data_IF_302852537190
#
_entry.id   IF_302852537190
#
_cell.length_a   1.000
_cell.length_b   1.000
_cell.length_c   1.000
_cell.angle_alpha   90.00
_cell.angle_beta   90.00
_cell.angle_gamma   90.00
#
_symmetry.space_group_name_H-M   'P 1'
#
loop_
_entity.id
_entity.type
_entity.pdbx_description
1 polymer ?
#
# COMPACT_ATOMS: atom_id res chain seq x y z
N UNK A 1 -0.91 11.65 -4.61
CA UNK A 1 -1.17 10.61 -4.70
C UNK A 1 -2.40 10.13 -5.06
N UNK A 2 -1.82 8.71 -5.76
CA UNK A 2 -2.96 8.20 -6.99
C UNK A 2 -3.30 7.25 -5.84
N UNK A 3 -5.03 7.17 -6.20
CA UNK A 3 -5.69 5.77 -5.29
C UNK A 3 -6.27 5.28 -6.82
N UNK A 4 -5.92 3.42 -6.94
CA UNK A 4 -7.00 2.90 -7.73
C UNK A 4 -7.69 2.24 -7.21
N UNK A 5 -8.78 2.08 -7.84
CA UNK A 5 -9.95 0.81 -7.79
C UNK A 5 -10.43 -0.12 -8.64
N UNK A 6 -10.15 -1.53 -8.19
CA UNK A 6 -9.86 -2.43 -9.35
C UNK A 6 -11.30 -3.51 -9.32
N UNK A 7 -11.59 -3.92 -9.84
CA UNK A 7 -13.24 -4.88 -10.06
C UNK A 7 -12.17 -6.53 -10.73
N UNK A 8 -12.79 -7.09 -10.30
CA UNK A 8 -12.10 -8.80 -10.79
C UNK A 8 -12.63 -8.86 -11.88
N UNK A 9 -12.06 -9.46 -13.12
CA UNK A 9 -13.10 -9.46 -14.65
C UNK A 9 -14.11 -10.29 -14.52
N UNK A 10 -14.22 -11.28 -13.47
CA UNK A 10 -15.37 -11.96 -12.98
C UNK A 10 -16.79 -11.75 -12.81
N UNK A 11 -16.17 -10.11 -12.06
CA UNK A 11 -17.37 -9.69 -11.74
C UNK A 11 -17.98 -8.31 -12.61
N UNK A 12 -17.49 -8.23 -13.70
CA UNK A 12 -17.70 -7.27 -14.79
C UNK A 12 -19.02 -7.38 -15.22
N UNK A 13 -19.93 -7.46 -14.78
CA UNK A 13 -21.22 -7.66 -15.14
C UNK A 13 -22.16 -6.30 -14.54
N UNK A 14 -23.11 -5.82 -15.85
CA UNK A 14 -23.23 -4.37 -15.64
C UNK A 14 -24.00 -3.95 -14.21
N UNK A 15 -24.67 -5.12 -12.96
CA UNK A 15 -24.99 -4.45 -11.94
C UNK A 15 -24.23 -4.41 -10.98
N UNK A 16 -23.09 -4.93 -11.13
CA UNK A 16 -21.99 -5.21 -9.95
C UNK A 16 -20.81 -3.82 -10.57
N UNK A 17 -20.42 -3.74 -11.64
CA UNK A 17 -19.96 -2.89 -12.12
C UNK A 17 -20.49 -1.51 -12.21
N UNK A 18 -22.54 -0.87 -12.04
CA UNK A 18 -22.67 -0.17 -11.58
C UNK A 18 -22.68 0.58 -9.93
N UNK A 19 -23.03 -0.62 -9.69
CA UNK A 19 -22.98 -0.51 -7.88
C UNK A 19 -21.12 -0.22 -7.66
N UNK A 20 -19.92 -0.57 -8.02
CA UNK A 20 -18.97 -0.74 -8.06
C UNK A 20 -18.61 1.24 -7.67
N UNK A 21 -19.64 1.60 -9.10
CA UNK A 21 -19.35 3.12 -9.63
C UNK A 21 -19.57 3.90 -8.40
N UNK A 22 -20.86 3.82 -7.81
CA UNK A 22 -21.24 4.07 -6.97
C UNK A 22 -20.89 4.42 -5.77
N UNK A 23 -19.99 3.20 -5.14
CA UNK A 23 -19.22 3.19 -4.07
C UNK A 23 -17.77 3.70 -4.28
N UNK A 24 -17.06 3.87 -5.52
CA UNK A 24 -16.01 5.37 -5.74
C UNK A 24 -17.02 6.55 -5.81
N UNK A 25 -18.03 6.73 -6.21
CA UNK A 25 -18.62 8.12 -5.92
C UNK A 25 -18.87 8.56 -4.39
N UNK A 26 -19.33 7.43 -3.65
CA UNK A 26 -19.42 7.55 -2.52
C UNK A 26 -17.94 8.21 -1.49
N UNK A 27 -17.06 7.23 -1.74
CA UNK A 27 -15.64 7.30 -1.54
C UNK A 27 -15.32 8.31 -1.93
N UNK A 28 -15.38 9.35 -2.93
CA UNK A 28 -14.87 10.38 -3.07
C UNK A 28 -15.17 11.27 -2.66
N UNK A 29 -16.75 11.53 -2.44
CA UNK A 29 -17.74 12.65 -1.50
C UNK A 29 -17.05 12.38 0.19
N UNK A 30 -16.79 11.06 0.65
CA UNK A 30 -16.66 11.26 2.20
C UNK A 30 -15.14 12.18 2.56
N UNK A 31 -14.07 11.47 1.45
CA UNK A 31 -13.14 12.26 1.30
C UNK A 31 -13.19 14.08 1.20
N UNK A 32 -13.81 13.90 -0.24
CA UNK A 32 -13.83 15.41 -0.15
C UNK A 32 -14.68 16.27 0.87
N UNK A 33 -15.89 15.47 1.85
CA UNK A 33 -16.27 16.09 2.52
C UNK A 33 -15.59 16.16 4.07
N UNK A 34 -14.58 15.66 4.41
CA UNK A 34 -13.95 16.06 5.07
C UNK A 34 -13.20 16.74 5.47
N UNK A 35 -12.59 17.46 4.30
CA UNK A 35 -12.12 19.17 4.08
C UNK A 35 -10.76 18.61 4.29
N UNK A 36 -9.89 17.33 4.57
CA UNK A 36 -8.35 17.52 4.70
C UNK A 36 -7.60 17.28 3.76
N UNK A 37 -8.66 16.53 2.32
CA UNK A 37 -7.68 16.25 1.51
C UNK A 37 -9.06 16.14 -0.07
N UNK A 38 -8.51 16.85 -1.11
CA UNK A 38 -9.21 17.15 -2.20
C UNK A 38 -9.18 15.51 -3.40
N UNK A 39 -9.93 14.78 -3.68
CA UNK A 39 -9.32 13.63 -4.62
C UNK A 39 -10.31 14.33 -5.82
N UNK A 40 -10.15 13.53 -7.15
CA UNK A 40 -10.55 14.00 -8.25
C UNK A 40 -10.53 12.68 -8.92
N UNK A 41 -11.09 12.69 -10.06
CA UNK A 41 -11.25 11.18 -10.82
C UNK A 41 -9.89 11.55 -12.09
N UNK A 42 -8.95 11.32 -12.55
CA UNK A 42 -8.47 11.00 -13.49
C UNK A 42 -9.30 10.67 -14.80
N UNK A 43 -8.90 11.74 -15.88
CA UNK A 43 -9.51 11.58 -17.10
C UNK A 43 -8.40 11.02 -17.84
N UNK A 44 -8.82 10.07 -19.36
CA UNK A 44 -8.24 9.48 -19.71
C UNK A 44 -7.09 9.51 -20.35
N UNK A 45 -6.61 11.13 -20.57
CA UNK A 45 -5.78 11.95 -21.26
C UNK A 45 -4.56 12.34 -19.75
N UNK A 46 -5.21 12.71 -18.90
CA UNK A 46 -3.67 12.73 -17.73
C UNK A 46 -3.89 10.90 -16.86
N UNK A 47 -3.90 10.10 -17.49
CA UNK A 47 -3.45 8.62 -17.58
C UNK A 47 -2.38 8.08 -18.51
N UNK A 48 -3.08 8.06 -19.91
CA UNK A 48 -2.01 8.29 -20.88
C UNK A 48 -1.27 8.99 -21.74
N UNK A 49 -1.18 10.39 -21.23
CA UNK A 49 -0.57 11.45 -22.23
C UNK A 49 -1.37 11.82 -23.11
N UNK A 50 -0.72 13.04 -23.60
CA UNK A 50 -0.97 13.69 -24.75
C UNK A 50 0.29 13.82 -25.95
N UNK A 51 0.12 14.37 -26.98
CA UNK A 51 1.42 14.71 -27.65
C UNK A 51 2.37 15.67 -26.85
N UNK A 52 1.70 16.61 -26.31
CA UNK A 52 2.17 17.60 -25.83
C UNK A 52 2.28 17.75 -23.84
N UNK A 53 1.98 16.27 -23.49
CA UNK A 53 1.95 16.24 -22.29
C UNK A 53 1.97 14.77 -21.59
N UNK A 54 2.99 14.48 -21.15
CA UNK A 54 3.49 12.95 -20.27
C UNK A 54 1.96 12.23 -19.44
N UNK A 55 1.67 11.34 -19.58
CA UNK A 55 0.67 10.93 -18.43
C UNK A 55 1.15 10.39 -17.00
N UNK A 56 0.40 9.92 -16.24
CA UNK A 56 1.19 9.33 -15.09
C UNK A 56 1.51 8.22 -14.95
N UNK A 57 1.52 7.09 -16.60
CA UNK A 57 1.99 5.92 -16.62
C UNK A 57 2.94 6.35 -17.20
N UNK A 58 3.49 6.94 -18.50
CA UNK A 58 5.14 7.66 -18.92
C UNK A 58 5.61 8.14 -17.70
N UNK A 59 5.51 9.25 -17.10
CA UNK A 59 5.96 9.62 -15.81
C UNK A 59 6.56 8.75 -14.66
N UNK A 60 5.43 7.37 -14.41
CA UNK A 60 6.10 6.64 -13.16
C UNK A 60 7.33 5.77 -14.23
N UNK A 61 6.96 5.47 -15.56
CA UNK A 61 8.21 4.56 -16.22
C UNK A 61 9.14 5.42 -16.66
N UNK A 62 9.66 6.57 -16.87
CA UNK A 62 10.52 7.23 -17.07
C UNK A 62 10.98 7.78 -15.89
N UNK A 63 10.65 8.07 -14.57
CA UNK A 63 10.98 8.62 -13.63
C UNK A 63 10.99 9.93 -13.66
N UNK A 64 10.87 10.40 -13.97
CA UNK A 64 11.19 11.76 -14.73
C UNK A 64 10.11 12.92 -14.35
N UNK A 65 10.67 14.10 -13.67
CA UNK A 65 9.37 15.05 -12.83
C UNK A 65 8.68 16.23 -14.37
N UNK A 66 10.02 15.93 -15.05
CA UNK A 66 9.68 16.55 -16.89
C UNK A 66 8.65 16.37 -17.62
N UNK A 67 8.70 17.19 -18.29
CA UNK A 67 6.77 16.76 -19.42
C UNK A 67 7.60 16.21 -20.65
N UNK A 68 8.84 15.65 -20.38
CA UNK A 68 9.44 14.88 -21.51
C UNK A 68 8.68 13.42 -21.62
N UNK A 69 8.19 13.33 -22.75
CA UNK A 69 7.93 12.09 -23.53
C UNK A 69 8.66 10.80 -23.89
N UNK A 70 9.76 10.79 -23.54
CA UNK A 70 10.93 9.87 -24.02
C UNK A 70 10.89 9.12 -22.65
N UNK A 71 10.37 7.70 -23.31
CA UNK A 71 10.87 6.52 -22.65
C UNK A 71 12.69 6.71 -22.45
N UNK A 72 12.85 6.44 -21.09
CA UNK A 72 14.49 5.98 -21.17
C UNK A 72 14.62 4.28 -21.04
N UNK A 73 15.98 4.13 -21.29
CA UNK A 73 16.74 2.88 -21.14
C UNK A 73 16.57 2.28 -20.21
N UNK A 74 15.99 1.24 -20.16
CA UNK A 74 15.59 -0.02 -18.81
C UNK A 74 17.12 -0.77 -18.77
N UNK A 75 17.68 -0.82 -17.96
CA UNK A 75 18.92 -1.79 -17.91
C UNK A 75 18.37 -2.66 -16.73
N UNK A 76 18.55 -3.68 -16.56
CA UNK A 76 18.06 -4.60 -15.97
C UNK A 76 19.26 -5.93 -15.58
N UNK A 77 20.16 -5.52 -14.72
CA UNK A 77 21.55 -6.20 -14.35
C UNK A 77 21.30 -7.08 -12.90
N UNK A 78 21.83 -8.20 -13.14
CA UNK A 78 21.95 -8.91 -11.64
C UNK A 78 22.30 -8.29 -10.35
N UNK A 79 23.07 -7.12 -10.52
CA UNK A 79 23.39 -5.94 -9.09
C UNK A 79 22.66 -4.79 -9.02
N UNK A 80 21.96 -4.19 -10.73
CA UNK A 80 21.78 -3.54 -10.63
C UNK A 80 20.51 -2.95 -11.60
N UNK A 81 19.84 -2.71 -10.98
CA UNK A 81 18.74 -1.77 -11.99
C UNK A 81 18.89 -0.20 -12.51
N UNK A 82 18.79 0.19 -13.71
CA UNK A 82 18.99 1.64 -14.03
C UNK A 82 17.69 1.94 -15.03
N UNK A 83 17.33 3.58 -15.49
CA UNK A 83 16.40 4.08 -15.98
C UNK A 83 17.11 5.22 -16.48
N UNK A 84 17.87 4.98 -17.42
CA UNK A 84 18.38 6.25 -18.07
C UNK A 84 19.85 6.02 -16.73
N UNK A 85 19.99 7.34 -16.50
CA UNK A 85 21.39 7.44 -15.57
C UNK A 85 21.03 7.49 -13.77
N UNK A 86 19.67 7.04 -13.91
CA UNK A 86 19.65 6.86 -12.34
C UNK A 86 19.26 5.35 -11.71
N UNK A 87 20.43 5.53 -11.02
CA UNK A 87 20.20 3.77 -10.30
C UNK A 87 18.53 3.60 -9.78
N UNK A 88 18.42 2.21 -9.56
CA UNK A 88 17.06 2.22 -8.59
C UNK A 88 17.41 0.91 -7.32
N UNK A 89 16.92 1.34 -6.35
CA UNK A 89 16.27 0.04 -5.62
C UNK A 89 14.84 -0.13 -5.57
N UNK A 90 14.48 -1.59 -5.07
CA UNK A 90 13.24 -2.37 -4.84
C UNK A 90 13.63 -2.73 -3.52
N UNK A 91 12.88 -2.13 -2.65
CA UNK A 91 12.51 -2.67 -1.58
C UNK A 91 11.20 -3.23 -1.20
N UNK A 92 10.89 -4.08 -0.85
CA UNK A 92 9.32 -5.12 -0.65
C UNK A 92 9.58 -5.63 0.22
N UNK A 93 8.36 -5.62 0.99
CA UNK A 93 8.08 -6.62 1.76
C UNK A 93 7.89 -8.44 1.78
N UNK A 94 8.48 -8.75 1.93
CA UNK A 94 8.92 -10.34 1.81
C UNK A 94 8.50 -11.13 2.67
N UNK A 95 8.69 -10.90 3.60
CA UNK A 95 8.68 -11.83 4.81
C UNK A 95 7.36 -11.32 6.32
N UNK A 96 6.51 -11.62 7.10
CA UNK A 96 6.26 -11.01 8.09
C UNK A 96 6.73 -11.36 9.21
N UNK A 97 7.23 -11.21 9.14
CA UNK A 97 9.30 -11.24 10.09
C UNK A 97 9.26 -9.88 10.18
N UNK A 98 9.43 -9.41 9.12
CA UNK A 98 9.81 -7.94 8.60
C UNK A 98 8.80 -7.05 8.84
N UNK A 99 7.76 -7.52 9.68
CA UNK A 99 7.07 -6.73 10.31
C UNK A 99 6.77 -6.20 11.36
N UNK A 100 6.67 -4.66 12.14
CA UNK A 100 6.37 -5.41 13.88
C UNK A 100 5.14 -5.77 14.02
N UNK A 101 5.41 -6.66 14.81
CA UNK A 101 4.07 -7.27 15.74
C UNK A 101 2.67 -6.80 16.01
N UNK A 102 2.87 -4.99 16.15
CA UNK A 102 2.10 -4.16 16.50
C UNK A 102 2.40 -2.47 16.23
N UNK A 103 1.42 -2.40 15.83
CA UNK A 103 1.85 -0.57 14.88
C UNK A 103 0.57 0.32 15.93
N UNK A 104 1.05 1.62 16.71
CA UNK A 104 0.30 2.14 16.75
C UNK A 104 -0.26 3.00 15.75
N UNK A 105 -1.72 3.36 15.61
CA UNK A 105 -2.62 3.98 14.50
C UNK A 105 -2.19 5.26 14.55
N UNK A 106 -1.99 5.72 15.88
CA UNK A 106 -2.01 7.18 16.06
C UNK A 106 -0.74 8.06 16.50
N UNK A 107 0.58 7.20 16.23
CA UNK A 107 1.32 8.33 16.36
C UNK A 107 1.94 9.46 16.28
N UNK A 108 2.06 10.26 16.72
CA UNK A 108 2.07 11.82 16.75
C UNK A 108 3.38 12.12 15.77
N UNK A 109 3.63 12.88 14.93
CA UNK A 109 4.91 13.11 14.54
C UNK A 109 5.54 14.98 14.78
N UNK A 110 6.32 14.64 15.69
CA UNK A 110 6.69 16.01 16.24
C UNK A 110 7.15 17.12 15.10
N UNK A 111 7.78 16.77 14.28
CA UNK A 111 8.69 17.34 13.48
C UNK A 111 7.34 18.68 12.30
N UNK A 112 6.26 17.86 12.11
CA UNK A 112 5.48 18.27 11.60
C UNK A 112 3.78 18.64 12.11
N UNK A 113 4.28 18.62 13.54
CA UNK A 113 2.71 18.90 14.07
C UNK A 113 3.11 20.17 14.80
N UNK A 114 2.04 21.03 15.00
CA UNK A 114 1.92 22.21 15.74
C UNK A 114 1.35 22.27 16.98
N UNK A 115 1.14 23.54 17.58
CA UNK A 115 0.25 23.51 18.98
C UNK A 115 -1.28 23.41 18.43
N UNK A 116 -1.59 23.65 16.86
CA UNK A 116 -2.76 24.01 16.56
C UNK A 116 -2.78 22.78 16.06
N UNK A 117 -2.36 21.88 15.48
CA UNK A 117 -2.31 20.76 14.33
C UNK A 117 -1.81 19.48 14.49
N UNK A 118 -2.09 17.99 14.82
CA UNK A 118 -1.46 17.29 15.00
C UNK A 118 -1.21 16.31 13.40
N UNK A 119 -0.18 16.14 13.16
CA UNK A 119 0.48 15.58 12.09
C UNK A 119 0.34 14.21 12.79
N UNK A 120 -0.51 13.17 12.33
CA UNK A 120 -0.33 11.62 12.71
C UNK A 120 -0.23 10.94 11.55
N UNK A 121 1.49 9.67 11.79
CA UNK A 121 1.45 8.92 10.97
C UNK A 121 0.78 7.45 11.14
N UNK A 122 0.44 6.91 10.33
CA UNK A 122 0.51 5.49 9.70
C UNK A 122 1.23 4.93 9.47
N UNK A 123 1.15 3.15 9.70
CA UNK A 123 2.13 2.34 9.47
C UNK A 123 3.27 2.77 8.05
N UNK A 124 2.72 2.86 7.28
CA UNK A 124 3.89 3.14 6.04
C UNK A 124 4.11 4.47 5.83
N UNK A 125 3.40 5.62 6.33
CA UNK A 125 3.65 6.89 6.24
C UNK A 125 5.06 7.57 6.70
N UNK A 126 5.63 7.07 7.72
CA UNK A 126 7.21 7.26 8.10
C UNK A 126 8.16 7.09 6.53
N UNK A 127 8.07 5.86 6.20
CA UNK A 127 8.53 5.26 4.90
C UNK A 127 8.73 6.31 4.07
N UNK A 128 7.77 6.55 3.49
CA UNK A 128 7.22 8.11 2.09
C UNK A 128 7.53 9.38 2.74
N UNK A 129 7.78 9.55 4.03
CA UNK A 129 8.36 11.12 4.71
C UNK A 129 9.94 10.98 5.14
N UNK A 130 10.12 10.02 5.66
CA UNK A 130 11.86 10.27 5.79
C UNK A 130 12.86 9.72 4.79
N UNK A 131 12.34 9.12 3.59
CA UNK A 131 12.94 8.73 2.64
C UNK A 131 13.77 10.39 2.01
N UNK A 132 15.39 9.95 2.10
CA UNK A 132 15.39 12.00 1.40
C UNK A 132 15.93 11.79 -0.19
N UNK A 133 15.54 10.45 -1.15
CA UNK A 133 15.69 10.50 -2.35
C UNK A 133 14.48 10.46 -2.83
N UNK A 134 14.43 10.86 -4.39
CA UNK A 134 13.30 10.16 -5.31
C UNK A 134 13.16 8.09 -4.72
N UNK A 135 11.62 8.65 -4.73
CA UNK A 135 10.73 7.64 -4.17
C UNK A 135 9.12 7.23 -5.16
N UNK A 136 9.27 5.94 -4.83
CA UNK A 136 7.37 6.06 -4.64
C UNK A 136 7.13 4.46 -3.94
N UNK A 137 5.88 5.11 -3.14
CA UNK A 137 5.90 3.91 -1.86
C UNK A 137 3.87 3.63 -2.58
N UNK A 138 4.58 2.12 -2.89
CA UNK A 138 3.35 1.39 -3.32
C UNK A 138 2.57 0.33 -2.09
N UNK A 139 1.33 0.58 -1.50
CA UNK A 139 0.74 0.13 -0.85
C UNK A 139 -0.18 -0.74 -1.81
N UNK A 140 -0.54 -1.96 -1.89
CA UNK A 140 -1.62 -2.61 -2.00
C UNK A 140 -2.25 -3.48 -0.73
N UNK A 141 -4.08 -3.07 -0.69
CA UNK A 141 -4.95 -3.48 0.16
C UNK A 141 -5.57 -4.10 -0.70
N UNK A 142 -5.68 -5.40 -0.54
CA UNK A 142 -7.03 -6.19 -0.62
C UNK A 142 -7.97 -6.82 0.24
N UNK A 143 -9.17 -6.37 -0.14
CA UNK A 143 -10.45 -6.59 1.08
C UNK A 143 -11.21 -7.72 0.34
N UNK A 144 -11.12 -8.83 1.64
CA UNK A 144 -11.49 -9.91 1.19
C UNK A 144 -13.37 -9.65 1.74
N UNK A 145 -13.67 -10.70 1.71
CA UNK A 145 -14.87 -11.07 2.25
C UNK A 145 -15.49 -11.21 3.84
N UNK A 146 -15.54 -10.28 4.42
CA UNK A 146 -15.11 -10.41 6.27
C UNK A 146 -15.52 -11.37 6.68
N UNK A 147 -17.01 -12.29 6.30
CA UNK A 147 -17.68 -13.12 7.10
C UNK A 147 -16.71 -14.55 6.71
N UNK A 148 -16.62 -14.86 4.92
CA UNK A 148 -15.63 -15.76 4.92
C UNK A 148 -14.52 -16.05 5.58
N UNK A 149 -13.37 -14.68 5.41
CA UNK A 149 -12.18 -14.47 6.18
C UNK A 149 -12.27 -14.69 7.49
N UNK A 150 -13.60 -14.52 8.40
CA UNK A 150 -13.63 -14.93 9.68
C UNK A 150 -14.16 -16.66 9.49
N UNK A 151 -14.68 -17.19 8.98
CA UNK A 151 -15.05 -18.77 8.93
C UNK A 151 -13.31 -19.48 8.56
N UNK A 152 -12.85 -18.86 8.03
CA UNK A 152 -11.64 -19.78 7.98
C UNK A 152 -10.32 -19.28 9.11
N UNK A 153 -10.60 -18.15 9.78
CA UNK A 153 -9.94 -18.26 11.13
C UNK A 153 -10.34 -18.80 11.70
N UNK A 154 -11.38 -19.07 12.12
CA UNK A 154 -12.47 -19.96 13.37
C UNK A 154 -11.98 -21.32 12.92
N UNK A 155 -11.68 -21.72 11.90
CA UNK A 155 -11.61 -23.37 10.99
C UNK A 155 -10.18 -23.10 11.55
N UNK A 156 -9.08 -22.77 11.25
CA UNK A 156 -7.68 -22.78 11.85
C UNK A 156 -7.67 -22.52 13.06
N UNK A 157 -8.14 -21.33 13.86
CA UNK A 157 -8.41 -21.83 15.70
C UNK A 157 -8.18 -23.51 15.96
N UNK A 158 -9.38 -23.98 15.11
CA UNK A 158 -10.05 -25.23 15.85
C UNK A 158 -8.83 -26.55 14.59
N UNK A 159 -8.25 -26.61 14.21
CA UNK A 159 -7.49 -27.06 13.66
C UNK A 159 -5.69 -26.62 14.54
N UNK A 160 -5.47 -25.61 14.72
CA UNK A 160 -4.49 -25.37 15.64
C UNK A 160 -4.67 -25.66 17.50
N UNK A 161 -6.38 -26.16 17.65
CA UNK A 161 -6.58 -26.26 18.75
C UNK A 161 -6.06 -28.14 18.92
N UNK A 162 -6.00 -28.69 17.99
CA UNK A 162 -5.27 -30.18 18.28
C UNK A 162 -4.23 -30.59 17.71
N UNK A 163 -3.73 -29.52 17.23
CA UNK A 163 -2.16 -29.10 16.65
C UNK A 163 -1.46 -28.93 18.08
N UNK A 164 -1.62 -27.61 19.21
CA UNK A 164 -1.39 -27.01 20.35
C UNK A 164 -0.84 -27.93 21.08
N UNK A 165 -1.01 -29.37 21.31
CA UNK A 165 -0.71 -30.37 22.28
C UNK A 165 1.26 -31.11 21.48
N UNK A 166 1.15 -30.88 20.28
CA UNK A 166 3.17 -30.85 19.95
C UNK A 166 3.49 -30.07 19.21
N UNK A 167 3.41 -28.82 19.37
CA UNK A 167 4.60 -27.43 19.32
C UNK A 167 3.80 -26.34 20.16
N UNK A 168 5.14 -25.60 20.78
CA UNK A 168 4.66 -24.06 21.57
C UNK A 168 4.74 -23.28 20.66
N UNK A 169 4.75 -23.21 19.09
CA UNK A 169 4.11 -22.54 18.11
C UNK A 169 3.24 -22.58 18.02
N UNK A 170 2.60 -23.85 17.70
CA UNK A 170 1.24 -24.21 17.18
C UNK A 170 0.08 -23.41 18.48
N UNK A 171 0.58 -23.39 20.02
CA UNK A 171 -0.54 -22.76 20.94
C UNK A 171 -0.07 -20.95 20.77
N UNK A 172 1.40 -20.74 20.33
CA UNK A 172 0.82 -19.71 20.03
C UNK A 172 0.29 -18.62 19.30
N UNK A 173 0.52 -19.43 18.05
CA UNK A 173 -0.37 -19.00 16.63
C UNK A 173 -1.86 -19.31 17.20
N UNK A 174 -2.07 -20.42 17.85
CA UNK A 174 -3.76 -20.30 18.69
C UNK A 174 -4.13 -19.62 19.34
N UNK A 175 -3.48 -18.87 20.42
CA UNK A 175 -3.59 -17.43 21.40
C UNK A 175 -3.70 -16.42 20.25
N UNK A 176 -2.82 -16.12 19.51
CA UNK A 176 -2.96 -14.71 18.91
C UNK A 176 -4.32 -14.91 17.29
N UNK A 177 -4.31 -16.44 16.85
CA UNK A 177 -6.09 -16.22 16.00
C UNK A 177 -7.28 -16.33 17.12
N UNK A 178 -7.44 -16.74 18.03
CA UNK A 178 -7.87 -16.38 19.01
C UNK A 178 -8.33 -14.97 19.36
N UNK A 179 -7.55 -14.10 20.28
CA UNK A 179 -7.29 -12.58 19.98
C UNK A 179 -7.58 -12.33 18.59
N UNK A 180 -7.21 -12.28 17.78
CA UNK A 180 -8.17 -11.36 16.73
C UNK A 180 -9.59 -12.07 16.43
N UNK A 181 -9.93 -12.92 16.43
CA UNK A 181 -11.52 -13.40 16.80
C UNK A 181 -12.02 -12.60 17.48
N UNK A 182 -11.93 -12.94 18.81
CA UNK A 182 -12.68 -11.86 20.27
C UNK A 182 -12.39 -10.27 19.10
N UNK A 183 -11.59 -9.88 19.16
CA UNK A 183 -11.25 -8.45 18.61
C UNK A 183 -12.34 -7.92 17.34
N UNK A 184 -12.18 -8.64 16.25
CA UNK A 184 -13.28 -8.94 14.86
C UNK A 184 -14.85 -8.65 15.49
N UNK A 185 -14.63 -10.11 16.17
CA UNK A 185 -16.28 -9.99 16.67
C UNK A 185 -16.94 -8.94 17.60
N UNK A 186 -15.43 -8.30 18.87
CA UNK A 186 -16.59 -7.26 19.72
C UNK A 186 -16.09 -5.85 19.19
N UNK A 187 -15.41 -5.95 17.63
CA UNK A 187 -15.25 -4.16 17.28
C UNK A 187 -15.25 -4.24 16.15
N UNK A 188 -15.81 -5.32 15.43
CA UNK A 188 -15.79 -5.35 14.28
C UNK A 188 -14.91 -5.26 13.11
N UNK A 189 -13.84 -5.44 13.57
CA UNK A 189 -12.38 -5.14 12.73
C UNK A 189 -12.36 -6.55 11.34
N UNK A 190 -11.84 -5.80 10.42
CA UNK A 190 -12.22 -6.96 9.23
C UNK A 190 -10.54 -6.86 9.04
N UNK A 191 -10.13 -8.62 8.98
CA UNK A 191 -8.52 -8.62 8.14
C UNK A 191 -8.60 -8.20 6.62
N UNK A 192 -7.56 -7.56 6.14
CA UNK A 192 -7.42 -7.22 5.12
C UNK A 192 -5.46 -8.02 4.36
N UNK A 193 -5.74 -8.63 3.36
CA UNK A 193 -4.57 -8.48 2.70
C UNK A 193 -3.59 -7.31 3.01
N UNK A 194 -2.56 -6.97 2.65
CA UNK A 194 -1.87 -5.94 2.47
C UNK A 194 -0.38 -6.50 1.90
N UNK A 195 0.33 -5.66 1.03
CA UNK A 195 1.38 -5.81 0.50
C UNK A 195 1.85 -4.46 0.63
N UNK A 196 3.86 -3.93 0.20
CA UNK A 196 4.07 -2.85 0.10
C UNK A 196 5.12 -2.71 0.08
N UNK A 197 5.53 -1.95 -0.97
CA UNK A 197 7.20 -1.90 -1.77
C UNK A 197 7.66 -0.61 -2.16
N UNK A 198 8.29 -0.12 -1.81
CA UNK A 198 9.23 1.18 -1.88
C UNK A 198 10.49 0.37 -2.81
N UNK A 199 9.86 1.75 -4.58
CA UNK A 199 10.84 2.31 -5.27
C UNK A 199 11.96 3.30 -5.07
N UNK A 200 13.28 3.37 -4.94
CA UNK A 200 14.04 4.45 -4.61
C UNK A 200 14.78 4.87 -5.60
N UNK A 201 14.85 5.75 -6.18
CA UNK A 201 16.23 6.01 -7.45
C UNK A 201 17.23 7.48 -7.05
N UNK A 202 18.08 7.73 -7.92
CA UNK A 202 18.95 8.38 -7.59
C UNK A 202 20.07 8.30 -8.59
N UNK A 203 20.75 9.68 -9.10
CA UNK A 203 21.97 9.74 -10.30
C UNK A 203 23.14 9.49 -9.15
N UNK A 204 22.95 9.19 -7.98
CA UNK A 204 24.07 9.38 -6.91
C UNK A 204 23.71 7.50 -6.32
N UNK A 205 24.66 6.88 -6.50
CA UNK A 205 24.97 5.58 -6.31
C UNK A 205 24.89 5.12 -4.42
N UNK A 206 25.71 6.53 -3.72
CA UNK A 206 25.70 6.55 -2.24
C UNK A 206 25.01 6.93 -1.58
N UNK A 207 23.78 7.31 -1.95
CA UNK A 207 22.62 8.20 -1.44
C UNK A 207 21.37 6.99 -1.50
N UNK A 208 21.43 5.83 -2.45
CA UNK A 208 20.87 4.68 -2.44
C UNK A 208 21.14 4.03 -1.16
N UNK A 209 22.60 3.22 -1.77
CA UNK A 209 23.42 2.98 -0.63
C UNK A 209 22.81 3.18 1.41
N UNK A 210 22.74 4.51 1.31
CA UNK A 210 22.21 4.88 2.51
C UNK A 210 20.67 4.83 3.00
N UNK A 211 19.94 4.65 1.49
CA UNK A 211 18.41 3.97 1.81
C UNK A 211 18.18 2.37 2.12
N UNK A 212 19.61 1.62 1.64
CA UNK A 212 19.59 0.45 2.20
C UNK A 212 19.39 0.18 3.66
N UNK A 213 20.32 0.77 5.05
CA UNK A 213 20.58 0.51 6.07
C UNK A 213 19.75 1.33 6.66
#
# INVERSE_FOLDING_TARGET
LTRNFIIPKEMQDKDTVTRFLQSCDQFERIINDSGFVRITRMRKDEITGTENSAGIIEKYFSLSQEETTCLQDLTLGAAEMKVGDNCLCLHTLSDTDDLPGKVATDMRYERLSTDRSDCRLSFAAPIGVLLTCNHIVNQYLFIDDPAENLKKFEKQARNMHSLSRYSRSNQINREWIEEYLNEAHSLGLTSIRAHCNVLAWSDDRNRLKQVKN
#
